data_IF_196784152607
#
_entry.id   IF_196784152607
#
_cell.length_a   1.000
_cell.length_b   1.000
_cell.length_c   1.000
_cell.angle_alpha   90.00
_cell.angle_beta   90.00
_cell.angle_gamma   90.00
#
_symmetry.space_group_name_H-M   'P 1'
#
loop_
_entity.id
_entity.type
_entity.pdbx_description
1 polymer ?
#
# COMPACT_ATOMS: atom_id res chain seq x y z
N UNK A 1 -28.02 34.15 0.71
CA UNK A 1 -28.06 35.29 -0.58
C UNK A 1 -26.79 35.17 -1.64
N UNK A 2 -27.14 35.38 -2.46
CA UNK A 2 -26.67 35.44 -3.92
C UNK A 2 -25.28 36.18 -3.53
N UNK A 3 -25.28 37.52 -3.11
CA UNK A 3 -24.04 38.53 -2.79
C UNK A 3 -22.86 37.70 -2.05
N UNK A 4 -23.23 37.04 -0.81
CA UNK A 4 -21.66 36.75 -0.20
C UNK A 4 -21.19 35.78 -1.04
N UNK A 5 -21.97 35.01 -1.59
CA UNK A 5 -21.42 33.65 -2.36
C UNK A 5 -20.50 34.08 -3.69
N UNK A 6 -21.15 35.27 -4.23
CA UNK A 6 -20.27 36.47 -5.08
C UNK A 6 -19.19 36.85 -4.78
N UNK A 7 -19.11 37.71 -3.60
CA UNK A 7 -18.09 38.21 -3.03
C UNK A 7 -16.86 36.86 -2.33
N UNK A 8 -17.15 36.28 -2.25
CA UNK A 8 -16.51 35.10 -1.27
C UNK A 8 -15.37 34.33 -2.75
N UNK A 9 -16.87 34.08 -3.97
CA UNK A 9 -15.82 34.09 -5.26
C UNK A 9 -14.57 34.84 -5.42
N UNK A 10 -15.49 35.73 -5.93
CA UNK A 10 -14.28 36.98 -6.70
C UNK A 10 -12.54 36.84 -5.64
N UNK A 11 -12.98 36.82 -3.91
CA UNK A 11 -11.94 37.26 -3.29
C UNK A 11 -11.09 35.91 -3.15
N UNK A 12 -11.81 34.72 -3.31
CA UNK A 12 -10.95 33.49 -3.42
C UNK A 12 -10.25 33.73 -4.79
N UNK A 13 -10.79 33.44 -5.52
CA UNK A 13 -10.40 33.80 -7.17
C UNK A 13 -9.12 34.54 -7.43
N UNK A 14 -9.76 35.58 -7.17
CA UNK A 14 -8.37 37.00 -7.03
C UNK A 14 -7.11 36.65 -6.22
N UNK A 15 -7.29 35.90 -5.11
CA UNK A 15 -6.06 35.46 -4.19
C UNK A 15 -5.54 34.20 -4.54
N UNK A 16 -6.22 33.43 -5.98
CA UNK A 16 -5.36 32.11 -6.32
C UNK A 16 -5.77 31.18 -5.66
N UNK A 17 -6.98 30.86 -5.23
CA UNK A 17 -7.59 29.93 -4.51
C UNK A 17 -6.96 29.71 -3.31
N UNK A 18 -6.67 30.41 -2.51
CA UNK A 18 -5.73 30.39 -1.72
C UNK A 18 -6.79 29.70 -0.22
N UNK A 19 -5.38 29.36 1.35
CA UNK A 19 -6.53 28.20 2.04
C UNK A 19 -7.61 29.27 3.22
N UNK A 20 -8.58 29.04 3.80
CA UNK A 20 -9.79 29.24 4.48
C UNK A 20 -9.16 30.66 4.92
N UNK A 21 -7.95 30.21 5.99
CA UNK A 21 -7.47 31.31 7.07
C UNK A 21 -7.57 32.63 6.02
N UNK A 22 -6.35 32.61 5.01
CA UNK A 22 -6.19 33.98 4.42
C UNK A 22 -7.91 34.38 3.38
N UNK A 23 -8.66 33.40 2.77
CA UNK A 23 -9.89 34.32 2.59
C UNK A 23 -10.89 34.95 3.29
N UNK A 24 -10.88 34.04 4.61
CA UNK A 24 -11.20 35.09 5.34
C UNK A 24 -10.47 36.46 5.99
N UNK A 25 -9.43 36.64 6.16
CA UNK A 25 -8.92 37.55 6.62
C UNK A 25 -8.96 38.79 5.29
N UNK A 26 -9.14 38.35 3.60
CA UNK A 26 -9.12 39.32 3.01
C UNK A 26 -10.76 40.17 3.18
N UNK A 27 -11.39 38.85 3.18
CA UNK A 27 -13.35 39.43 3.14
C UNK A 27 -13.12 40.05 4.66
N UNK A 28 -12.67 40.04 5.80
CA UNK A 28 -12.86 40.55 6.93
C UNK A 28 -12.83 42.49 6.71
N UNK A 29 -11.15 42.11 6.06
CA UNK A 29 -10.91 43.40 6.03
C UNK A 29 -11.92 44.42 5.04
N UNK A 30 -12.54 43.85 4.38
CA UNK A 30 -13.31 44.77 3.24
C UNK A 30 -15.06 44.44 3.55
N UNK A 31 -15.36 43.38 3.85
CA UNK A 31 -16.96 43.20 4.07
C UNK A 31 -17.11 42.45 5.68
N UNK A 32 -18.37 43.17 6.04
CA UNK A 32 -19.09 42.22 7.27
C UNK A 32 -20.02 41.50 7.22
N UNK A 33 -20.28 39.93 8.29
CA UNK A 33 -21.98 39.71 7.63
C UNK A 33 -21.71 38.75 9.08
N UNK A 34 -22.96 38.24 9.58
CA UNK A 34 -22.60 37.24 10.69
C UNK A 34 -22.62 35.94 10.28
N UNK A 35 -21.82 35.04 11.01
CA UNK A 35 -21.28 33.75 10.47
C UNK A 35 -20.55 33.81 9.44
N UNK A 36 -19.54 34.94 8.87
CA UNK A 36 -18.75 35.00 7.90
C UNK A 36 -17.63 34.18 7.92
N UNK A 37 -17.03 33.53 8.94
CA UNK A 37 -15.68 32.41 9.44
C UNK A 37 -16.32 30.92 8.87
N UNK A 38 -18.00 30.97 8.94
CA UNK A 38 -18.35 29.82 8.79
C UNK A 38 -18.83 29.92 7.19
N UNK A 39 -19.02 30.82 6.42
CA UNK A 39 -19.47 30.93 5.26
C UNK A 39 -18.59 30.89 3.92
N UNK A 40 -17.15 31.44 4.84
CA UNK A 40 -15.60 31.32 4.51
C UNK A 40 -15.65 29.76 4.22
N UNK A 41 -15.76 29.13 5.40
CA UNK A 41 -15.33 27.93 5.58
C UNK A 41 -16.07 27.14 4.96
N UNK A 42 -17.22 27.02 4.46
CA UNK A 42 -18.07 26.05 3.94
C UNK A 42 -17.64 26.45 2.00
N UNK A 43 -17.59 27.27 1.80
CA UNK A 43 -17.01 28.02 0.25
C UNK A 43 -16.07 27.64 0.11
N UNK A 44 -14.82 27.62 1.06
CA UNK A 44 -13.64 26.76 0.72
C UNK A 44 -14.21 25.66 0.22
N UNK A 45 -14.28 24.98 1.12
CA UNK A 45 -14.66 23.50 1.07
C UNK A 45 -15.49 22.58 0.00
N UNK A 46 -16.92 23.64 -0.34
CA UNK A 46 -17.30 23.62 -1.42
C UNK A 46 -16.66 24.08 -3.37
N UNK A 47 -15.42 24.06 -3.31
CA UNK A 47 -14.83 25.03 -4.39
C UNK A 47 -14.31 24.01 -5.39
N UNK A 48 -15.11 23.73 -6.55
CA UNK A 48 -14.57 22.42 -7.40
C UNK A 48 -13.19 22.76 -7.84
N UNK A 49 -12.74 23.60 -7.83
CA UNK A 49 -11.33 24.06 -8.07
C UNK A 49 -10.14 23.59 -7.34
N UNK A 50 -10.81 23.92 -6.18
CA UNK A 50 -9.65 23.00 -4.70
C UNK A 50 -10.01 22.09 -4.80
N UNK A 51 -11.35 21.54 -5.17
CA UNK A 51 -11.51 20.12 -4.82
C UNK A 51 -10.67 19.40 -6.02
N UNK A 52 -9.97 19.42 -6.96
CA UNK A 52 -9.57 19.02 -8.03
C UNK A 52 -8.16 18.56 -7.82
N UNK A 53 -7.28 19.31 -7.01
CA UNK A 53 -5.74 19.24 -6.30
C UNK A 53 -5.25 19.14 -5.03
N UNK A 54 -6.39 19.62 -3.97
CA UNK A 54 -6.10 19.25 -2.65
C UNK A 54 -6.70 17.94 -2.56
N UNK A 55 -5.63 17.72 -1.37
CA UNK A 55 -6.13 16.05 -1.08
C UNK A 55 -6.64 15.92 0.56
N UNK A 56 -7.56 14.60 0.40
CA UNK A 56 -8.49 15.11 1.43
C UNK A 56 -7.75 14.90 3.04
N UNK A 57 -8.52 15.57 3.68
CA UNK A 57 -7.80 15.58 5.32
C UNK A 57 -8.90 15.58 6.35
N UNK A 58 -8.62 14.11 7.13
CA UNK A 58 -7.61 13.52 7.00
C UNK A 58 -7.23 12.05 5.81
N UNK A 59 -6.05 11.61 4.90
CA UNK A 59 -6.25 11.26 3.76
C UNK A 59 -6.84 9.43 4.47
N UNK A 60 -7.48 9.04 3.44
CA UNK A 60 -8.18 7.73 3.55
C UNK A 60 -7.32 6.78 3.32
N UNK A 61 -7.12 5.59 4.59
CA UNK A 61 -6.78 5.00 4.70
C UNK A 61 -7.22 3.55 4.83
N UNK A 62 -6.55 2.51 4.50
CA UNK A 62 -7.70 1.21 4.02
C UNK A 62 -6.62 0.32 4.45
N UNK A 63 -6.08 -0.45 5.60
CA UNK A 63 -5.28 -1.53 5.74
C UNK A 63 -6.48 -2.80 5.73
N UNK A 64 -6.57 -3.51 4.77
CA UNK A 64 -7.32 -5.15 5.57
C UNK A 64 -6.02 -5.65 5.78
N UNK A 65 -6.15 -6.29 7.26
CA UNK A 65 -5.17 -7.06 8.00
C UNK A 65 -4.73 -7.88 6.94
N UNK A 66 -3.59 -8.31 6.48
CA UNK A 66 -2.94 -9.33 5.56
C UNK A 66 -2.31 -10.80 6.97
N UNK A 67 -3.39 -11.28 7.19
CA UNK A 67 -3.68 -12.42 8.27
C UNK A 67 -2.98 -13.47 7.85
N UNK A 68 -1.87 -14.10 7.88
CA UNK A 68 -1.41 -15.03 7.53
C UNK A 68 -0.49 -15.82 8.96
N UNK A 69 -0.63 -17.26 9.28
CA UNK A 69 -1.07 -18.28 10.49
C UNK A 69 0.45 -18.96 10.10
N UNK A 70 0.80 -19.46 9.54
CA UNK A 70 2.02 -20.05 8.52
C UNK A 70 2.92 -19.95 7.44
N UNK A 71 4.68 -20.38 8.40
CA UNK A 71 5.57 -20.47 6.96
C UNK A 71 5.12 -20.93 5.58
N UNK A 72 5.29 -20.26 4.59
CA UNK A 72 5.20 -20.62 3.35
C UNK A 72 3.18 -20.14 3.24
N UNK A 73 2.61 -19.90 3.79
CA UNK A 73 1.40 -20.12 3.31
C UNK A 73 1.04 -18.36 2.88
N UNK A 74 1.85 -17.20 2.50
CA UNK A 74 1.30 -16.05 1.28
C UNK A 74 3.34 -15.64 1.19
N UNK A 75 3.46 -15.11 0.21
CA UNK A 75 4.89 -14.92 -0.07
C UNK A 75 4.79 -13.93 -0.96
N UNK A 76 5.20 -12.31 -0.20
CA UNK A 76 5.27 -11.24 -1.28
C UNK A 76 5.92 -11.52 -1.73
N UNK A 77 6.22 -10.82 -3.07
CA UNK A 77 7.12 -10.09 -4.18
C UNK A 77 7.38 -8.83 -4.78
N UNK A 78 8.03 -8.48 -4.39
CA UNK A 78 8.61 -7.04 -5.07
C UNK A 78 9.72 -7.10 -5.59
N UNK A 79 10.47 -5.63 -6.75
CA UNK A 79 11.86 -5.42 -7.36
C UNK A 79 11.87 -4.17 -6.62
N UNK A 80 13.30 -3.79 -6.02
CA UNK A 80 14.13 -2.81 -5.65
C UNK A 80 14.77 -2.09 -6.88
N UNK A 81 14.60 -1.27 -7.31
CA UNK A 81 15.57 -0.58 -8.14
C UNK A 81 14.63 0.65 -9.28
N UNK A 82 15.27 0.81 -10.54
CA UNK A 82 16.97 0.84 -10.49
C UNK A 82 17.56 1.56 -9.71
N UNK A 83 19.01 0.19 -9.82
CA UNK A 83 19.85 1.19 -8.56
C UNK A 83 21.28 0.63 -9.70
N UNK A 84 22.26 1.87 -9.02
CA UNK A 84 23.53 1.86 -9.77
C UNK A 84 24.04 0.39 -10.36
N UNK A 85 24.07 0.69 -11.44
CA UNK A 85 24.79 -1.16 -12.35
C UNK A 85 25.93 -1.85 -11.36
N UNK A 86 25.56 -2.81 -10.87
CA UNK A 86 26.82 -3.20 -9.82
C UNK A 86 27.82 -3.79 -10.85
N UNK A 87 29.02 -4.20 -10.35
CA UNK A 87 30.29 -4.50 -10.58
C UNK A 87 29.90 -5.71 -11.48
N UNK A 88 29.04 -6.33 -11.19
CA UNK A 88 29.01 -7.92 -11.96
C UNK A 88 27.33 -7.54 -12.98
N UNK A 89 26.91 -6.68 -13.24
CA UNK A 89 25.99 -6.27 -13.98
C UNK A 89 24.46 -5.90 -13.91
N UNK A 90 24.68 -6.32 -12.10
CA UNK A 90 22.84 -6.21 -11.81
C UNK A 90 22.35 -4.33 -11.41
N UNK A 91 21.18 -4.68 -12.06
CA UNK A 91 20.42 -3.79 -12.08
C UNK A 91 19.47 -3.29 -10.58
N UNK A 92 18.95 -4.33 -10.38
CA UNK A 92 17.81 -4.39 -9.90
C UNK A 92 18.05 -5.53 -8.41
N UNK A 93 16.96 -5.59 -7.43
CA UNK A 93 17.30 -6.91 -6.64
C UNK A 93 15.59 -6.89 -6.40
N UNK A 94 15.06 -8.76 -6.44
CA UNK A 94 14.06 -9.04 -6.61
C UNK A 94 13.99 -9.87 -5.12
N UNK A 95 12.89 -9.52 -4.48
CA UNK A 95 12.46 -9.72 -3.19
C UNK A 95 11.59 -10.38 -3.17
N UNK A 96 11.49 -11.59 -2.21
CA UNK A 96 10.42 -12.44 -1.93
C UNK A 96 10.22 -12.54 -0.46
N UNK A 97 9.04 -12.50 0.67
CA UNK A 97 9.39 -12.38 1.39
C UNK A 97 8.27 -13.40 2.32
N UNK A 98 8.65 -14.22 3.05
CA UNK A 98 7.54 -15.07 4.21
C UNK A 98 6.77 -14.19 4.60
N UNK A 99 5.37 -13.84 4.40
CA UNK A 99 4.82 -12.98 5.26
C UNK A 99 4.23 -13.42 6.59
N UNK A 100 4.64 -14.45 7.10
CA UNK A 100 4.46 -15.10 8.86
C UNK A 100 5.78 -15.09 9.64
N UNK A 101 6.66 -15.59 8.34
CA UNK A 101 8.10 -15.65 9.58
C UNK A 101 8.80 -14.13 9.44
N UNK A 102 8.63 -13.72 8.15
CA UNK A 102 9.04 -12.53 7.68
C UNK A 102 10.93 -12.97 7.08
N UNK A 103 10.53 -14.64 6.79
CA UNK A 103 12.09 -14.35 6.01
C UNK A 103 12.08 -13.98 4.69
N UNK A 104 12.97 -13.91 4.41
CA UNK A 104 13.14 -13.20 3.21
C UNK A 104 14.83 -13.47 2.49
N UNK A 105 14.24 -13.71 0.95
CA UNK A 105 15.33 -14.32 -0.41
C UNK A 105 15.31 -12.57 -1.06
N UNK A 106 16.90 -12.14 -1.38
CA UNK A 106 16.72 -11.03 -2.45
C UNK A 106 18.05 -11.30 -3.37
N UNK A 107 17.55 -11.19 -4.53
CA UNK A 107 18.27 -12.33 -5.46
C UNK A 107 18.50 -10.87 -6.40
N UNK A 108 20.11 -10.50 -6.66
CA UNK A 108 20.25 -9.18 -7.72
C UNK A 108 19.40 -10.18 -9.38
N UNK A 109 19.29 -9.05 -9.89
CA UNK A 109 18.97 -9.44 -11.54
C UNK A 109 19.37 -8.00 -12.22
N UNK A 110 19.56 -8.07 -13.27
CA UNK A 110 20.07 -7.79 -14.53
C UNK A 110 18.91 -7.25 -14.85
N UNK A 111 17.81 -7.68 -14.77
CA UNK A 111 16.50 -7.17 -15.99
C UNK A 111 15.38 -7.47 -14.89
N UNK A 112 14.59 -6.67 -14.71
CA UNK A 112 12.86 -6.76 -14.21
C UNK A 112 12.10 -7.44 -14.93
N UNK A 113 12.43 -8.35 -15.76
CA UNK A 113 11.49 -8.79 -17.13
C UNK A 113 10.59 -10.55 -16.60
N UNK A 114 10.05 -10.60 -16.40
CA UNK A 114 8.69 -11.99 -16.35
C UNK A 114 9.62 -13.21 -16.25
N UNK A 115 10.76 -13.14 -17.31
CA UNK A 115 11.41 -14.55 -17.26
C UNK A 115 12.81 -14.90 -16.32
N UNK A 116 13.42 -13.37 -15.99
CA UNK A 116 14.51 -13.01 -14.90
C UNK A 116 13.42 -13.64 -13.62
N UNK A 117 12.52 -13.03 -13.76
CA UNK A 117 11.73 -13.31 -11.77
C UNK A 117 11.27 -14.89 -11.74
N UNK A 118 10.61 -15.53 -12.72
CA UNK A 118 10.49 -16.75 -12.77
C UNK A 118 11.63 -17.34 -12.17
N UNK A 119 12.52 -17.77 -13.48
CA UNK A 119 13.92 -18.37 -12.74
C UNK A 119 14.07 -17.95 -11.73
N UNK A 120 14.45 -16.76 -11.16
CA UNK A 120 14.57 -16.35 -9.59
C UNK A 120 13.55 -17.28 -8.74
N UNK A 121 12.47 -16.63 -8.85
CA UNK A 121 11.87 -17.95 -8.11
C UNK A 121 11.46 -19.36 -7.94
N UNK A 122 12.12 -19.86 -8.84
CA UNK A 122 12.19 -21.02 -9.16
C UNK A 122 13.53 -21.34 -8.39
N UNK A 123 14.60 -20.97 -8.96
CA UNK A 123 15.37 -21.14 -8.42
C UNK A 123 16.47 -21.63 -6.75
N UNK A 124 15.49 -20.45 -6.24
CA UNK A 124 15.77 -19.87 -4.97
C UNK A 124 14.73 -20.05 -4.17
N UNK A 125 12.93 -19.95 -4.22
CA UNK A 125 11.86 -20.42 -3.47
C UNK A 125 11.82 -21.85 -3.43
N UNK A 126 11.19 -22.17 -4.43
CA UNK A 126 10.69 -23.19 -4.42
C UNK A 126 11.53 -24.14 -4.48
N UNK A 127 13.23 -24.50 -4.98
CA UNK A 127 14.18 -25.46 -4.87
C UNK A 127 14.53 -25.34 -3.46
N UNK A 128 14.13 -24.32 -2.63
CA UNK A 128 14.36 -24.52 -0.99
C UNK A 128 13.57 -24.69 -0.10
N UNK A 129 12.40 -24.62 -0.24
CA UNK A 129 11.40 -24.30 0.58
C UNK A 129 9.84 -24.93 0.12
N UNK A 130 9.88 -24.91 -1.07
CA UNK A 130 8.76 -25.78 -1.99
C UNK A 130 7.58 -24.72 -2.52
N UNK A 131 6.42 -25.38 -2.47
CA UNK A 131 5.71 -23.93 -2.63
C UNK A 131 4.76 -23.51 -2.07
N UNK A 132 4.31 -22.25 -2.23
CA UNK A 132 3.53 -21.67 -1.03
C UNK A 132 2.17 -21.43 -1.66
N UNK A 133 1.43 -21.33 -0.64
CA UNK A 133 -0.04 -21.20 -1.17
C UNK A 133 -1.16 -20.50 -1.96
N UNK A 134 0.30 -19.04 -1.62
CA UNK A 134 -0.30 -17.77 -2.31
C UNK A 134 1.33 -17.18 -2.73
N UNK A 135 1.45 -16.38 -3.97
CA UNK A 135 2.35 -15.00 -4.32
C UNK A 135 1.21 -14.27 -4.28
N UNK A 136 1.84 -13.03 -3.80
CA UNK A 136 1.28 -11.93 -3.44
C UNK A 136 2.42 -10.54 -4.07
N UNK A 137 1.72 -9.67 -5.21
CA UNK A 137 2.61 -8.74 -5.58
C UNK A 137 1.88 -7.32 -5.89
N UNK A 138 2.49 -6.41 -6.84
CA UNK A 138 1.40 -5.37 -7.03
C UNK A 138 1.59 -5.72 -8.83
N UNK A 139 0.56 -4.90 -9.39
CA UNK A 139 0.34 -5.12 -10.75
C UNK A 139 0.87 -5.12 -11.69
N UNK A 140 2.69 -5.12 -11.27
CA UNK A 140 3.60 -4.81 -12.47
C UNK A 140 3.18 -6.06 -13.35
N UNK A 141 3.71 -5.43 -14.99
CA UNK A 141 3.95 -6.07 -16.21
C UNK A 141 4.89 -7.32 -15.96
N UNK A 142 5.69 -7.37 -15.01
CA UNK A 142 6.59 -8.80 -15.17
C UNK A 142 5.80 -9.72 -14.18
N UNK A 143 5.03 -9.24 -12.62
CA UNK A 143 3.91 -10.16 -12.31
C UNK A 143 2.72 -10.54 -12.61
N UNK A 144 2.33 -10.22 -13.39
CA UNK A 144 1.18 -10.20 -14.56
C UNK A 144 1.29 -10.83 -15.99
N UNK A 145 2.72 -11.51 -16.06
CA UNK A 145 3.13 -11.86 -17.27
C UNK A 145 2.44 -13.16 -17.72
N UNK A 146 1.53 -13.90 -18.76
CA UNK A 146 1.25 -14.69 -18.96
C UNK A 146 2.67 -15.84 -18.32
N UNK A 147 3.71 -15.96 -18.30
CA UNK A 147 4.67 -16.60 -18.15
C UNK A 147 4.78 -17.15 -16.30
N UNK A 148 4.37 -15.81 -15.86
CA UNK A 148 4.29 -16.62 -14.41
C UNK A 148 2.65 -16.67 -13.79
N UNK A 149 1.48 -16.40 -14.74
CA UNK A 149 0.19 -17.00 -14.74
C UNK A 149 0.57 -18.81 -14.55
N UNK A 150 1.39 -19.10 -15.97
CA UNK A 150 1.54 -20.53 -16.22
C UNK A 150 2.63 -21.03 -14.74
N UNK A 151 3.61 -20.39 -14.60
CA UNK A 151 4.11 -20.61 -13.49
C UNK A 151 3.73 -21.11 -12.14
N UNK A 152 2.51 -20.12 -11.81
CA UNK A 152 1.92 -20.22 -10.37
C UNK A 152 0.62 -21.50 -10.72
N UNK A 153 0.24 -21.57 -12.23
CA UNK A 153 -0.68 -22.80 -12.44
C UNK A 153 0.21 -24.11 -12.30
N UNK A 154 1.36 -24.01 -13.00
CA UNK A 154 2.19 -25.40 -12.82
C UNK A 154 2.27 -26.27 -11.54
N UNK A 155 2.67 -25.26 -10.19
CA UNK A 155 2.76 -24.94 -9.06
C UNK A 155 1.69 -25.03 -8.53
N UNK A 156 0.48 -24.99 -8.75
CA UNK A 156 -0.58 -24.90 -7.68
C UNK A 156 -0.96 -23.81 -7.06
N UNK A 157 -0.14 -22.45 -7.17
CA UNK A 157 0.15 -21.88 -6.46
C UNK A 157 -1.07 -20.17 -6.77
N UNK A 158 -1.84 -19.85 -6.10
CA UNK A 158 -2.18 -19.14 -5.87
C UNK A 158 -2.13 -17.84 -6.12
N UNK A 159 -1.76 -17.13 -7.32
CA UNK A 159 -1.39 -15.47 -7.46
C UNK A 159 -2.22 -14.23 -6.67
N UNK A 160 -2.08 -13.39 -6.26
CA UNK A 160 -2.88 -12.57 -5.73
C UNK A 160 -1.88 -11.38 -6.17
N UNK A 161 -2.54 -10.12 -5.97
CA UNK A 161 -1.81 -8.37 -6.22
C UNK A 161 -2.84 -8.15 -5.47
N UNK A 162 -2.00 -6.60 -5.25
CA UNK A 162 -2.54 -5.33 -4.98
C UNK A 162 -3.47 -4.78 -5.63
N UNK A 163 -4.65 -4.26 -5.20
CA UNK A 163 -5.59 -3.58 -6.12
C UNK A 163 -4.51 -2.02 -6.67
N UNK A 164 -4.48 -2.06 -8.02
CA UNK A 164 -3.95 -0.88 -8.50
C UNK A 164 -4.32 0.52 -7.61
N UNK A 165 -3.17 1.37 -7.43
CA UNK A 165 -3.19 2.47 -6.68
C UNK A 165 -3.33 2.07 -4.72
N UNK A 166 -3.47 1.15 -4.31
CA UNK A 166 -3.79 0.40 -2.99
C UNK A 166 -2.20 -0.02 -2.57
N UNK A 167 -1.00 0.64 -2.71
CA UNK A 167 0.18 -0.32 -1.88
C UNK A 167 -0.09 -0.66 -0.30
N UNK A 168 -1.30 0.04 0.12
CA UNK A 168 -1.25 -0.76 1.52
C UNK A 168 -1.35 -2.22 1.56
N UNK A 169 -1.43 -2.82 0.77
CA UNK A 169 -1.68 -4.24 0.43
C UNK A 169 -0.44 -5.21 0.57
N UNK A 170 0.50 -3.96 -0.18
CA UNK A 170 1.77 -4.56 -0.04
C UNK A 170 2.97 -3.84 0.67
N UNK A 171 2.30 -3.04 2.12
CA UNK A 171 2.97 -2.26 2.42
C UNK A 171 3.77 -2.90 3.70
N UNK A 172 3.75 -4.69 3.89
CA UNK A 172 5.00 -5.51 4.52
C UNK A 172 5.91 -5.48 3.71
N UNK A 173 5.84 -5.81 2.38
CA UNK A 173 6.93 -5.79 1.38
C UNK A 173 7.83 -4.56 1.54
N UNK A 174 7.20 -3.27 1.18
CA UNK A 174 7.32 -1.95 1.10
C UNK A 174 8.54 -1.60 2.45
N UNK A 175 7.85 -2.33 3.82
CA UNK A 175 8.38 -1.94 4.93
C UNK A 175 10.04 -2.68 4.77
N UNK A 176 9.70 -3.60 3.76
CA UNK A 176 11.27 -4.75 4.44
C UNK A 176 12.39 -4.36 3.34
N UNK A 177 11.53 -3.63 2.36
CA UNK A 177 12.72 -3.09 1.25
C UNK A 177 13.43 -2.08 1.51
N UNK A 178 12.46 -1.38 2.42
CA UNK A 178 13.46 0.27 3.42
C UNK A 178 14.03 -0.20 4.30
N UNK A 179 13.82 -1.55 5.30
CA UNK A 179 15.03 -2.22 5.94
C UNK A 179 16.08 -2.64 5.32
N UNK A 180 16.10 -3.71 4.57
CA UNK A 180 17.23 -4.23 3.40
C UNK A 180 17.82 -2.60 2.55
N UNK A 181 17.30 -1.51 2.20
CA UNK A 181 18.06 -0.67 2.20
C UNK A 181 19.30 0.36 2.86
N UNK A 182 18.01 0.02 3.68
CA UNK A 182 18.97 0.93 5.22
C UNK A 182 20.47 0.16 5.22
N UNK A 183 19.73 -1.50 5.55
CA UNK A 183 20.71 -2.03 5.52
C UNK A 183 22.52 -2.31 4.96
N UNK A 184 21.60 -2.59 3.69
CA UNK A 184 22.82 -1.98 2.31
C UNK A 184 23.85 -0.80 2.60
N UNK A 185 23.14 0.17 2.68
CA UNK A 185 23.71 1.24 3.18
C UNK A 185 24.48 1.18 4.04
N UNK A 186 24.92 0.86 5.07
CA UNK A 186 25.29 0.75 6.01
C UNK A 186 26.66 -0.63 6.02
N UNK A 187 26.68 -1.24 4.48
CA UNK A 187 27.74 -1.72 4.07
C UNK A 187 28.03 -1.37 3.18
N UNK A 188 27.76 -0.56 2.21
CA UNK A 188 27.97 0.47 0.95
C UNK A 188 28.36 1.43 1.86
N UNK A 189 29.69 2.50 1.06
CA UNK A 189 30.25 3.60 1.33
C UNK A 189 30.24 4.37 0.09
N UNK A 190 30.36 5.82 0.14
CA UNK A 190 30.53 6.73 -1.04
C UNK A 190 31.47 6.63 -1.57
N UNK A 191 31.29 6.13 -3.21
CA UNK A 191 32.16 5.91 -4.17
C UNK A 191 32.02 4.32 -4.09
N UNK A 192 31.89 3.66 -3.70
CA UNK A 192 31.63 2.01 -3.35
C UNK A 192 30.44 1.79 -3.83
N UNK A 193 29.47 2.51 -4.07
CA UNK A 193 27.81 1.94 -4.69
C UNK A 193 27.96 0.88 -5.63
N UNK A 194 28.70 0.32 -6.51
CA UNK A 194 28.89 -0.84 -7.50
C UNK A 194 28.77 -1.85 -6.91
N UNK A 195 29.43 -1.93 -5.27
CA UNK A 195 29.83 -3.69 -4.94
C UNK A 195 28.19 -3.77 -4.15
N UNK A 196 27.39 -3.17 -4.56
CA UNK A 196 25.68 -3.66 -3.31
C UNK A 196 25.36 -5.09 -3.55
N UNK A 197 25.78 -5.88 -4.67
CA UNK A 197 25.16 -7.18 -5.08
C UNK A 197 26.20 -7.78 -4.11
N UNK A 198 27.31 -7.67 -4.06
CA UNK A 198 28.37 -8.21 -3.26
C UNK A 198 28.24 -8.15 -2.18
N UNK A 199 27.42 -7.29 -1.38
CA UNK A 199 26.98 -6.92 0.31
C UNK A 199 25.67 -7.53 0.60
N UNK A 200 24.97 -7.56 -0.50
CA UNK A 200 23.74 -8.13 -0.56
C UNK A 200 23.55 -9.50 0.61
N UNK A 201 24.29 -10.61 0.33
CA UNK A 201 24.36 -12.05 1.49
C UNK A 201 24.58 -11.49 3.05
N UNK A 202 25.54 -10.52 3.14
CA UNK A 202 25.49 -9.83 4.16
C UNK A 202 24.58 -9.03 4.95
N UNK A 203 23.73 -8.45 4.01
CA UNK A 203 22.71 -7.66 4.89
C UNK A 203 21.31 -8.74 4.90
N UNK A 204 21.22 -9.47 4.48
CA UNK A 204 20.35 -11.05 4.75
C UNK A 204 20.91 -11.39 5.37
N UNK A 205 21.63 -11.85 5.88
CA UNK A 205 22.50 -12.60 7.32
C UNK A 205 21.98 -11.38 8.41
N UNK A 206 22.24 -10.14 8.44
CA UNK A 206 22.31 -8.73 9.13
C UNK A 206 20.27 -9.23 9.68
N UNK A 207 19.58 -9.06 8.44
CA UNK A 207 18.33 -8.92 8.71
C UNK A 207 17.47 -10.29 9.28
N UNK A 208 18.04 -11.61 9.03
CA UNK A 208 17.36 -12.83 9.32
C UNK A 208 17.96 -13.03 10.59
N UNK A 209 19.03 -11.99 11.27
CA UNK A 209 19.41 -12.73 12.59
C UNK A 209 18.66 -11.33 13.22
N UNK A 210 18.36 -10.33 13.21
CA UNK A 210 17.58 -9.04 13.69
C UNK A 210 16.07 -9.89 14.47
N UNK A 211 15.63 -9.30 15.38
CA UNK A 211 14.69 -9.27 15.95
C UNK A 211 13.50 -8.41 15.23
N UNK A 212 12.30 -9.00 14.51
CA UNK A 212 11.34 -8.44 13.96
C UNK A 212 10.22 -7.92 14.68
N UNK A 213 9.88 -6.51 14.83
CA UNK A 213 8.84 -6.16 15.45
C UNK A 213 7.45 -6.53 15.76
N UNK A 214 7.04 -7.10 14.02
CA UNK A 214 6.00 -7.91 14.51
C UNK A 214 5.83 -8.62 14.41
N UNK A 215 6.70 -9.69 15.20
CA UNK A 215 6.28 -11.04 15.35
C UNK A 215 7.26 -11.06 16.49
N UNK A 216 8.04 -10.44 17.57
CA UNK A 216 8.88 -10.52 18.51
C UNK A 216 10.20 -11.55 18.28
N UNK A 217 10.50 -12.48 16.91
CA UNK A 217 11.65 -13.18 16.90
C UNK A 217 12.22 -13.10 15.68
N UNK A 218 13.81 -13.39 15.43
CA UNK A 218 14.24 -13.22 14.43
C UNK A 218 14.08 -14.19 13.50
N UNK A 219 13.78 -13.76 12.14
CA UNK A 219 12.84 -14.72 11.03
C UNK A 219 13.93 -15.95 10.58
N UNK A 220 14.93 -15.87 11.43
CA UNK A 220 15.86 -17.24 11.40
C UNK A 220 15.29 -18.58 11.66
N UNK A 221 14.96 -17.50 13.42
CA UNK A 221 14.27 -18.37 14.43
C UNK A 221 12.91 -19.06 14.52
N UNK A 222 12.03 -18.33 13.48
CA UNK A 222 10.77 -18.44 13.19
C UNK A 222 10.53 -19.80 12.28
N UNK A 223 11.40 -19.39 11.00
CA UNK A 223 11.91 -20.30 9.99
C UNK A 223 12.36 -21.87 10.35
N UNK A 224 13.31 -21.54 11.07
CA UNK A 224 14.07 -23.16 11.34
C UNK A 224 14.44 -23.62 12.78
N UNK A 225 13.51 -22.94 14.08
CA UNK A 225 13.63 -22.85 15.31
C UNK A 225 14.95 -22.62 15.70
N UNK A 226 15.75 -22.70 15.32
CA UNK A 226 17.39 -21.78 15.82
C UNK A 226 17.48 -20.50 15.58
N UNK A 227 18.48 -20.11 16.68
CA UNK A 227 19.09 -19.28 16.87
C UNK A 227 20.19 -18.94 15.42
N UNK A 228 20.47 -17.94 14.65
CA UNK A 228 21.18 -17.79 13.69
C UNK A 228 22.93 -17.43 14.09
N UNK A 229 23.70 -18.32 13.88
CA UNK A 229 24.85 -18.14 14.63
C UNK A 229 25.46 -17.38 13.93
N UNK A 230 26.40 -15.81 14.69
CA UNK A 230 27.11 -14.88 14.07
C UNK A 230 28.43 -15.02 14.58
N UNK A 231 29.61 -13.83 13.39
CA UNK A 231 30.63 -14.59 13.67
C UNK A 231 31.00 -14.21 15.22
N UNK A 232 30.08 -13.12 15.68
CA UNK A 232 30.62 -12.69 16.75
C UNK A 232 30.64 -13.72 18.30
N UNK A 233 29.86 -14.56 18.30
CA UNK A 233 29.72 -15.52 18.49
C UNK A 233 30.79 -16.90 18.71
N UNK A 234 31.71 -16.79 17.40
CA UNK A 234 33.00 -17.80 17.92
C UNK A 234 34.18 -16.63 18.76
N UNK A 235 33.41 -15.62 18.46
CA UNK A 235 34.79 -14.83 19.63
C UNK A 235 34.17 -14.94 21.22
N UNK A 236 33.05 -14.89 21.09
CA UNK A 236 32.23 -14.76 22.61
C UNK A 236 31.48 -16.19 22.36
N UNK A 237 31.95 -17.23 22.97
CA UNK A 237 31.31 -18.83 22.66
C UNK A 237 29.99 -18.59 23.75
N UNK A 238 29.09 -19.07 22.67
CA UNK A 238 27.96 -19.43 23.53
C UNK A 238 27.51 -20.81 24.22
N UNK A 239 27.37 -21.79 25.38
CA UNK A 239 27.09 -22.25 25.89
C UNK A 239 26.92 -23.11 24.65
N UNK A 240 27.69 -24.70 24.97
CA UNK A 240 27.44 -25.81 24.06
C UNK A 240 26.11 -26.44 23.79
N UNK A 241 25.46 -27.09 22.91
CA UNK A 241 24.19 -27.45 23.47
C UNK A 241 24.06 -28.89 24.30
N UNK A 242 23.17 -28.98 24.85
CA UNK A 242 23.45 -30.75 25.74
C UNK A 242 23.56 -31.46 24.39
N UNK A 243 24.06 -32.29 24.30
CA UNK A 243 23.98 -33.93 24.51
C UNK A 243 22.93 -34.15 24.24
N UNK A 244 22.14 -34.46 22.78
CA UNK A 244 20.91 -35.55 22.73
C UNK A 244 21.13 -36.51 21.52
N UNK A 245 19.92 -37.32 21.48
CA UNK A 245 20.21 -38.32 20.37
C UNK A 245 19.48 -37.68 19.38
N UNK A 246 19.18 -37.61 18.03
CA UNK A 246 18.83 -37.21 16.90
C UNK A 246 17.70 -37.19 17.00
N UNK A 247 16.74 -38.45 17.74
CA UNK A 247 14.90 -38.58 17.81
C UNK A 247 14.29 -37.44 19.34
N UNK A 248 15.43 -37.14 19.92
CA UNK A 248 14.90 -35.95 21.12
C UNK A 248 15.14 -34.31 20.68
N UNK A 249 16.58 -34.42 20.22
CA UNK A 249 16.51 -33.05 19.19
C UNK A 249 15.32 -33.10 18.21
N UNK A 250 14.86 -33.90 17.80
CA UNK A 250 14.04 -33.29 16.57
C UNK A 250 12.45 -33.03 16.97
N UNK A 251 12.09 -33.74 18.28
CA UNK A 251 11.23 -33.77 18.95
C UNK A 251 11.45 -32.30 19.69
N UNK A 252 12.15 -32.04 20.60
CA UNK A 252 12.45 -30.78 21.04
C UNK A 252 12.31 -29.41 20.21
N UNK A 253 12.85 -29.48 18.74
CA UNK A 253 12.97 -28.49 17.59
C UNK A 253 11.59 -28.52 17.63
N UNK A 254 10.86 -29.72 17.21
CA UNK A 254 9.45 -29.53 17.09
C UNK A 254 8.61 -28.64 17.91
N UNK A 255 8.84 -29.01 18.88
CA UNK A 255 8.15 -28.36 20.24
C UNK A 255 8.18 -26.64 19.99
N UNK A 256 9.92 -26.82 20.01
CA UNK A 256 10.49 -25.23 19.61
C UNK A 256 9.52 -24.06 18.46
N UNK A 257 9.86 -24.71 17.38
CA UNK A 257 8.80 -24.08 16.53
C UNK A 257 7.53 -24.16 16.36
N UNK A 258 6.98 -24.68 17.33
CA UNK A 258 5.16 -24.85 17.56
C UNK A 258 5.40 -23.87 19.02
N UNK A 259 5.61 -23.79 19.49
CA UNK A 259 5.68 -22.59 20.83
C UNK A 259 5.92 -21.33 19.87
N UNK A 260 7.07 -21.42 19.21
CA UNK A 260 7.05 -19.83 18.28
C UNK A 260 6.24 -19.56 17.52
N UNK A 261 5.65 -20.27 16.54
CA UNK A 261 4.94 -20.17 15.78
C UNK A 261 3.43 -19.81 16.26
N UNK A 262 2.91 -20.61 17.74
CA UNK A 262 1.82 -19.79 18.12
C UNK A 262 1.43 -18.87 19.38
N UNK A 263 3.01 -18.13 19.34
CA UNK A 263 3.28 -16.94 20.32
C UNK A 263 3.05 -15.76 18.78
N UNK A 264 3.87 -16.37 17.75
CA UNK A 264 3.85 -15.38 16.42
C UNK A 264 2.63 -14.68 15.94
N UNK A 265 1.87 -16.25 15.98
CA UNK A 265 0.16 -15.71 15.68
C UNK A 265 -0.78 -15.00 16.50
N UNK A 266 -0.35 -15.33 17.66
CA UNK A 266 -0.99 -13.89 19.05
C UNK A 266 -0.46 -13.14 18.65
N UNK A 267 0.77 -12.50 18.63
CA UNK A 267 1.61 -10.79 18.40
C UNK A 267 0.96 -10.84 16.82
N UNK A 268 1.01 -11.47 15.72
CA UNK A 268 0.56 -10.55 14.43
C UNK A 268 -1.07 -10.60 14.26
N UNK A 269 -1.81 -11.42 15.20
CA UNK A 269 -3.01 -11.15 15.37
C UNK A 269 -3.02 -10.02 15.98
N UNK A 270 -2.60 -9.42 17.54
CA UNK A 270 -3.02 -8.60 18.50
C UNK A 270 -2.53 -7.10 17.22
N UNK A 271 -1.43 -7.17 17.03
CA UNK A 271 -0.80 -6.12 15.94
C UNK A 271 -1.65 -5.52 15.11
N UNK A 272 -2.61 -6.87 14.18
CA UNK A 272 -3.48 -6.46 13.36
C UNK A 272 -5.00 -6.11 13.87
N UNK A 273 -5.32 -6.37 14.99
CA UNK A 273 -6.55 -5.82 16.14
C UNK A 273 -6.15 -4.41 16.23
N UNK A 274 -4.87 -4.24 16.84
CA UNK A 274 -4.61 -2.66 17.23
C UNK A 274 -4.34 -1.85 15.82
N UNK A 275 -3.85 -2.29 14.73
CA UNK A 275 -3.78 -1.55 13.21
C UNK A 275 -5.22 -1.20 12.88
N UNK A 276 -6.46 -2.04 13.48
CA UNK A 276 -7.48 -2.00 13.09
C UNK A 276 -8.34 -1.16 13.62
N UNK A 277 -7.79 -1.08 14.91
CA UNK A 277 -8.59 -0.88 16.19
C UNK A 277 -8.10 1.29 15.62
N UNK A 278 -7.29 1.17 15.29
CA UNK A 278 -6.56 2.95 14.84
C UNK A 278 -7.29 3.23 13.48
N UNK A 279 -7.39 2.26 12.72
CA UNK A 279 -8.03 2.53 11.33
C UNK A 279 -9.67 3.13 11.67
N UNK A 280 -10.32 2.29 12.59
CA UNK A 280 -11.66 2.36 13.17
C UNK A 280 -11.54 3.86 13.45
N UNK A 281 -10.71 4.09 14.58
CA UNK A 281 -10.47 5.60 15.27
C UNK A 281 -10.52 6.52 14.31
N UNK A 282 -9.34 6.25 12.93
CA UNK A 282 -9.70 7.56 11.86
C UNK A 282 -10.68 7.57 11.13
N UNK A 283 -11.34 6.31 10.99
CA UNK A 283 -12.52 6.29 10.07
C UNK A 283 -13.68 6.41 10.98
N UNK A 284 -13.95 7.00 11.81
CA UNK A 284 -14.96 7.78 12.79
C UNK A 284 -15.44 8.90 11.74
N UNK A 285 -14.98 9.13 9.86
CA UNK A 285 -16.59 9.36 9.23
C UNK A 285 -17.44 8.82 8.92
N UNK A 286 -18.30 8.74 8.96
CA UNK A 286 -19.39 7.88 8.08
C UNK A 286 -19.36 7.23 6.57
N UNK A 287 -19.46 6.04 6.56
CA UNK A 287 -19.08 5.54 5.03
C UNK A 287 -19.92 6.63 4.25
N UNK A 288 -19.57 6.46 2.53
CA UNK A 288 -20.34 6.68 2.00
C UNK A 288 -22.10 5.91 1.86
N UNK A 289 -22.83 6.74 1.33
CA UNK A 289 -24.18 5.92 1.47
C UNK A 289 -24.51 6.61 0.01
N UNK A 290 -26.01 5.42 -0.72
CA UNK A 290 -26.10 5.89 -1.95
C UNK A 290 -26.73 7.26 -2.06
N UNK A 291 -26.25 8.11 -2.50
CA UNK A 291 -26.45 9.43 -3.51
C UNK A 291 -25.77 10.21 -2.68
N UNK A 292 -24.73 9.99 -1.81
CA UNK A 292 -23.73 10.66 -1.94
C UNK A 292 -22.87 11.05 -2.76
N UNK A 293 -22.15 12.39 -2.90
CA UNK A 293 -21.58 13.24 -3.83
C UNK A 293 -20.23 12.78 -3.21
N UNK A 294 -19.31 12.03 -4.60
CA UNK A 294 -18.08 12.29 -3.92
C UNK A 294 -16.93 12.57 -5.45
N UNK A 295 -15.26 13.03 -4.77
CA UNK A 295 -14.41 12.82 -6.19
C UNK A 295 -13.82 11.49 -6.28
N UNK A 296 -13.01 10.94 -7.42
CA UNK A 296 -12.31 9.49 -7.66
C UNK A 296 -11.17 10.58 -7.94
N UNK A 297 -10.11 9.63 -7.37
CA UNK A 297 -8.61 10.13 -7.63
C UNK A 297 -8.21 9.52 -9.02
N UNK A 298 -7.32 9.92 -9.53
CA UNK A 298 -7.23 9.36 -11.14
C UNK A 298 -5.59 10.26 -10.52
N UNK A 299 -4.35 9.49 -9.89
CA UNK A 299 -3.19 9.57 -9.70
C UNK A 299 -2.04 10.36 -10.92
N UNK A 300 -2.53 9.39 -12.41
CA UNK A 300 -1.73 9.32 -13.77
C UNK A 300 -2.62 10.50 -14.37
N UNK A 301 -1.11 11.50 -14.35
CA UNK A 301 -1.17 12.56 -15.61
C UNK A 301 -1.80 11.82 -16.72
N UNK A 302 -2.53 12.34 -17.52
CA UNK A 302 -2.41 12.21 -19.53
C UNK A 302 -1.30 12.64 -20.10
N UNK A 303 -1.05 11.60 -20.73
CA UNK A 303 0.29 11.99 -21.78
C UNK A 303 0.04 13.52 -22.01
N UNK A 304 1.82 13.98 -22.34
CA UNK A 304 1.88 15.36 -22.13
C UNK A 304 1.64 16.33 -21.24
N UNK A 305 1.28 15.84 -20.12
CA UNK A 305 0.87 16.65 -18.82
C UNK A 305 2.05 16.27 -18.11
N UNK A 306 2.35 17.54 -17.46
CA UNK A 306 3.39 17.25 -16.60
C UNK A 306 2.65 16.57 -15.22
N UNK A 307 3.10 15.55 -14.51
CA UNK A 307 3.05 15.17 -13.06
C UNK A 307 2.87 16.14 -11.51
N UNK A 308 3.85 17.33 -12.01
CA UNK A 308 3.35 18.68 -10.87
C UNK A 308 2.57 19.59 -11.35
N UNK A 309 1.94 19.29 -12.62
CA UNK A 309 0.62 20.09 -12.27
C UNK A 309 -0.22 19.38 -12.99
N UNK A 310 -0.95 18.47 -12.54
CA UNK A 310 -1.78 17.60 -12.65
C UNK A 310 -2.55 17.85 -11.79
N UNK A 311 -3.79 17.66 -11.81
CA UNK A 311 -5.64 17.89 -11.10
C UNK A 311 -5.98 16.46 -10.80
N UNK A 312 -5.69 15.53 -9.50
CA UNK A 312 -5.95 14.10 -9.38
C UNK A 312 -6.58 13.57 -9.31
N UNK A 313 -7.67 14.67 -8.51
CA UNK A 313 -9.91 14.48 -8.39
C UNK A 313 -10.18 15.17 -9.44
N UNK A 314 -11.24 13.86 -9.92
CA UNK A 314 -12.47 14.30 -10.87
C UNK A 314 -13.84 13.69 -9.95
N UNK A 315 -14.69 14.50 -10.83
CA UNK A 315 -15.92 14.23 -10.59
C UNK A 315 -16.86 15.24 -11.01
N UNK A 316 -18.21 15.76 -10.48
CA UNK A 316 -18.56 14.82 -9.08
C UNK A 316 -19.51 13.39 -9.46
N UNK A 317 -18.98 12.58 -8.45
CA UNK A 317 -19.82 10.78 -9.14
C UNK A 317 -20.54 11.20 -7.93
N UNK A 318 -22.00 10.05 -8.30
CA UNK A 318 -22.81 9.57 -7.40
C UNK A 318 -22.61 8.15 -6.63
N UNK A 319 -22.76 8.02 -5.90
CA UNK A 319 -22.98 6.45 -4.85
C UNK A 319 -24.07 5.90 -5.28
N UNK A 320 -23.96 4.82 -6.53
CA UNK A 320 -25.05 4.42 -6.98
C UNK A 320 -25.81 3.20 -5.97
N UNK A 321 -24.60 2.34 -5.34
CA UNK A 321 -24.92 1.09 -4.46
C UNK A 321 -23.18 1.11 -3.77
N UNK A 322 -23.52 0.13 -2.21
CA UNK A 322 -22.19 -0.47 -1.84
C UNK A 322 -22.01 -1.36 -1.92
N UNK A 323 -21.28 -1.74 -2.74
CA UNK A 323 -21.18 -3.56 -2.82
C UNK A 323 -20.40 -4.15 -1.72
N UNK A 324 -19.79 -3.32 -0.95
CA UNK A 324 -18.87 -3.76 0.39
C UNK A 324 -18.31 -2.41 0.88
N UNK A 325 -18.03 -2.32 2.15
CA UNK A 325 -17.53 -1.38 3.17
C UNK A 325 -16.84 -0.06 2.54
N UNK A 326 -15.92 -0.77 1.72
CA UNK A 326 -14.32 -0.51 1.32
C UNK A 326 -14.81 -0.41 -0.35
N UNK A 327 -15.95 -0.61 -0.97
CA UNK A 327 -16.13 -0.49 -2.09
C UNK A 327 -17.70 0.05 -2.28
N UNK A 328 -17.48 1.13 -3.78
CA UNK A 328 -18.93 1.58 -3.75
C UNK A 328 -18.67 1.81 -5.14
N UNK A 329 -19.58 1.40 -6.36
CA UNK A 329 -20.44 1.64 -7.33
C UNK A 329 -20.84 3.13 -7.97
N UNK A 330 -19.62 3.91 -8.70
CA UNK A 330 -20.22 5.23 -9.07
C UNK A 330 -20.29 5.62 -10.39
N UNK A 331 -21.30 6.64 -10.50
CA UNK A 331 -21.75 7.13 -12.18
C UNK A 331 -21.31 8.35 -11.97
N UNK A 332 -21.24 9.29 -13.42
CA UNK A 332 -20.80 10.46 -13.17
C UNK A 332 -22.04 11.25 -13.07
N UNK A 333 -22.41 12.21 -11.89
CA UNK A 333 -23.42 12.93 -11.54
C UNK A 333 -23.91 14.31 -12.60
N UNK A 334 -23.01 14.42 -13.48
CA UNK A 334 -23.10 15.00 -14.58
C UNK A 334 -23.67 14.78 -15.84
N UNK A 335 -22.77 13.72 -15.91
CA UNK A 335 -22.77 13.02 -17.53
C UNK A 335 -23.86 11.30 -17.30
N UNK A 336 -25.14 11.39 -16.96
CA UNK A 336 -25.73 10.23 -16.17
C UNK A 336 -25.41 8.83 -17.54
N UNK A 337 -25.11 9.50 -18.69
CA UNK A 337 -24.85 7.95 -19.84
C UNK A 337 -23.48 7.46 -19.85
N UNK A 338 -22.56 8.08 -18.96
CA UNK A 338 -21.54 7.60 -18.96
C UNK A 338 -21.33 5.93 -17.97
N UNK A 339 -20.89 5.08 -18.20
CA UNK A 339 -21.37 3.49 -17.73
C UNK A 339 -20.74 3.60 -16.34
N UNK A 340 -20.99 2.81 -15.71
CA UNK A 340 -20.95 3.38 -13.93
C UNK A 340 -19.68 2.39 -13.70
N UNK A 341 -18.49 2.68 -12.76
CA UNK A 341 -17.55 2.44 -12.49
C UNK A 341 -17.28 1.83 -10.83
N UNK A 342 -16.48 0.74 -10.42
CA UNK A 342 -16.50 0.68 -9.31
C UNK A 342 -15.45 0.92 -8.71
N UNK A 343 -15.01 1.77 -7.60
CA UNK A 343 -13.98 2.68 -6.84
C UNK A 343 -13.92 2.20 -5.37
N UNK A 344 -12.65 1.95 -4.86
CA UNK A 344 -12.39 2.34 -3.52
C UNK A 344 -12.72 2.91 -2.47
N UNK A 345 -13.17 3.21 -1.07
CA UNK A 345 -12.77 3.68 -0.12
C UNK A 345 -11.62 5.16 -0.31
N UNK A 346 -10.99 4.73 -0.23
CA UNK A 346 -9.33 4.88 -0.44
C UNK A 346 -9.07 5.99 -1.37
N UNK A 347 -9.78 5.78 -2.58
CA UNK A 347 -10.22 6.88 -3.73
C UNK A 347 -10.72 7.44 -3.89
N UNK A 348 -11.57 7.98 -2.96
CA UNK A 348 -12.88 8.74 -2.76
C UNK A 348 -12.71 9.92 -1.77
N UNK A 349 -13.08 11.46 -1.81
CA UNK A 349 -13.49 11.93 -1.10
C UNK A 349 -14.96 12.66 -1.31
N UNK A 350 -15.20 13.24 0.16
CA UNK A 350 -16.47 14.04 0.16
C UNK A 350 -16.42 14.76 -1.46
N UNK A 351 -17.46 14.82 -2.12
CA UNK A 351 -17.63 16.57 -3.04
C UNK A 351 -18.64 17.30 -2.17
N UNK A 352 -18.08 18.62 -1.63
CA UNK A 352 -19.14 19.73 -1.14
C UNK A 352 -19.66 20.54 -2.39
N UNK A 353 -19.50 20.72 -3.59
CA UNK A 353 -19.58 21.77 -4.51
C UNK A 353 -21.24 21.43 -4.46
N UNK A 354 -22.32 21.98 -5.27
CA UNK A 354 -22.97 22.36 -6.10
C UNK A 354 -22.32 21.48 -7.37
N UNK A 355 -24.12 20.79 -7.89
CA UNK A 355 -23.88 20.18 -9.08
C UNK A 355 -24.59 21.45 -9.95
N UNK A 356 -24.00 21.39 -11.54
CA UNK A 356 -24.19 22.46 -11.93
C UNK A 356 -26.28 22.34 -12.28
N UNK A 357 -26.72 23.46 -12.18
CA UNK A 357 -28.11 23.52 -12.74
C UNK A 357 -28.98 22.53 -13.83
N UNK A 358 -29.48 21.50 -13.35
CA UNK A 358 -29.87 20.95 -14.20
C UNK A 358 -31.36 21.32 -14.73
N UNK A 359 -30.63 22.03 -16.09
CA UNK A 359 -31.99 22.23 -16.54
C UNK A 359 -33.05 21.26 -16.96
N UNK A 360 -34.40 21.54 -17.35
CA UNK A 360 -35.05 21.23 -16.80
C UNK A 360 -35.30 19.82 -17.98
N UNK A 361 -34.66 19.56 -18.93
CA UNK A 361 -34.68 18.21 -19.87
C UNK A 361 -33.91 16.85 -19.20
N UNK A 362 -33.24 17.39 -17.74
CA UNK A 362 -32.52 16.28 -17.32
C UNK A 362 -33.03 15.33 -16.60
N UNK A 363 -34.75 15.29 -16.28
CA UNK A 363 -35.37 14.81 -15.94
C UNK A 363 -35.74 13.33 -16.32
N UNK A 364 -35.02 12.07 -16.16
CA UNK A 364 -35.30 10.89 -16.59
C UNK A 364 -37.13 10.85 -16.42
N UNK A 365 -37.73 11.07 -17.78
CA UNK A 365 -39.08 10.34 -18.06
C UNK A 365 -39.34 8.63 -17.19
N UNK A 366 -39.64 8.65 -16.54
CA UNK A 366 -40.33 7.36 -16.08
C UNK A 366 -41.39 6.71 -17.10
N UNK A 367 -40.90 6.48 -18.16
CA UNK A 367 -41.58 5.54 -18.77
C UNK A 367 -42.29 4.15 -18.06
N UNK A 368 -43.45 4.12 -17.17
CA UNK A 368 -44.09 2.95 -17.13
C UNK A 368 -44.65 2.11 -18.06
N UNK A 369 -44.57 0.89 -18.48
CA UNK A 369 -44.61 0.21 -19.21
C UNK A 369 -46.48 -0.23 -19.16
N UNK A 370 -47.38 0.63 -20.31
CA UNK A 370 -48.63 -0.26 -20.33
C UNK A 370 -48.65 -1.67 -20.96
#
# INVERSE_FOLDING_TARGET
GCLIETVLNDIHNQLGHCGQRRTEQATRNRFWWPQLRSSTHLFCQSCPTCASFKSPTPPPRTPKPMTTGFPGERVGLDIIGPLPISVRGHEFIFVMIDCFTMWIEAIPLLHQDAASVANAINRTWISRWGSPLSFHSDCGSNFESQLMQEVCHLLDVRKTHTIPYHPEGNGLVERTNRTINNILLAFTNDGHQHDWDVHLPFCLLAYRGTTHSSTGFTPHYLWTGRDLRLPVDLRYPLPAPEQTTPQTFATKLREVIRSAHNTARITLGNASIHEKRHFDRHIAGTGFQIGDLVMHQYPIPPRGTSAKLHHPWRGPFAVLDVLAPTSFLLRNAIRAESPPFTAHFSKLKPYRGRLPDCTADSLPQTRYPQ
#
